data_IF_998106008461
#
_entry.id   IF_998106008461
#
_cell.length_a   1.000
_cell.length_b   1.000
_cell.length_c   1.000
_cell.angle_alpha   90.00
_cell.angle_beta   90.00
_cell.angle_gamma   90.00
#
_symmetry.space_group_name_H-M   'P 1'
#
loop_
_entity.id
_entity.type
_entity.pdbx_description
1 polymer ?
#
# COMPACT_ATOMS: atom_id res chain seq x y z
N UNK A 1 -17.35 -2.58 16.30
CA UNK A 1 -17.23 -1.85 15.38
C UNK A 1 -15.88 -1.93 14.27
N UNK A 2 -16.30 -1.94 13.10
CA UNK A 2 -15.18 -2.10 12.36
C UNK A 2 -14.00 -0.62 12.06
N UNK A 3 -12.65 -0.53 12.37
CA UNK A 3 -11.95 0.62 12.47
C UNK A 3 -11.49 0.69 10.87
N UNK A 4 -11.92 1.69 10.34
CA UNK A 4 -11.28 1.42 8.98
C UNK A 4 -10.78 2.69 8.83
N UNK A 5 -9.46 2.35 8.95
CA UNK A 5 -8.36 3.33 8.51
C UNK A 5 -6.85 2.43 7.55
N UNK A 6 -7.48 1.92 6.63
CA UNK A 6 -6.82 1.86 5.42
C UNK A 6 -7.23 2.84 4.48
N UNK A 7 -5.69 3.63 4.20
CA UNK A 7 -5.30 4.28 3.24
C UNK A 7 -4.35 4.28 2.22
N UNK A 8 -5.25 4.63 0.70
CA UNK A 8 -4.34 4.90 -0.73
C UNK A 8 -4.41 6.22 -0.96
N UNK A 9 -2.70 6.93 -0.62
CA UNK A 9 -2.21 8.01 -1.36
C UNK A 9 -1.72 8.05 -2.86
N UNK A 10 -2.55 8.39 -3.33
CA UNK A 10 -1.79 8.64 -5.26
C UNK A 10 -1.97 10.28 -5.43
N UNK A 11 -1.33 10.71 -6.43
CA UNK A 11 -1.16 11.62 -7.23
C UNK A 11 -1.78 12.02 -8.59
N UNK A 12 -2.21 10.36 -8.50
CA UNK A 12 -2.87 10.80 -9.95
C UNK A 12 -4.51 9.50 -9.52
N UNK A 13 -5.38 9.82 -9.73
CA UNK A 13 -6.43 8.84 -9.07
C UNK A 13 -6.78 8.53 -10.02
N UNK A 14 -7.21 9.08 -11.16
CA UNK A 14 -7.92 8.65 -12.57
C UNK A 14 -7.14 7.49 -13.24
N UNK A 15 -5.81 7.10 -13.13
CA UNK A 15 -5.34 6.47 -13.53
C UNK A 15 -5.54 5.03 -12.68
N UNK A 16 -6.58 5.11 -11.47
CA UNK A 16 -6.36 3.76 -10.82
C UNK A 16 -8.05 3.10 -10.74
N UNK A 17 -7.61 1.85 -10.80
CA UNK A 17 -9.75 1.42 -10.73
C UNK A 17 -9.16 0.75 -9.24
N UNK A 18 -10.11 1.36 -7.66
CA UNK A 18 -9.90 0.44 -6.83
C UNK A 18 -11.31 -0.07 -6.47
N UNK A 19 -10.74 -1.43 -6.26
CA UNK A 19 -11.87 -2.50 -5.87
C UNK A 19 -11.91 -3.05 -3.92
N UNK A 20 -12.83 -2.57 -3.51
CA UNK A 20 -12.93 -3.32 -2.50
C UNK A 20 -13.38 -4.99 -2.84
N UNK A 21 -13.40 -5.84 -1.69
CA UNK A 21 -13.75 -6.75 -1.70
C UNK A 21 -13.86 -7.50 -0.06
N UNK A 22 -14.35 -8.67 0.35
CA UNK A 22 -14.43 -9.20 1.20
C UNK A 22 -12.80 -9.49 1.88
N UNK A 23 -12.90 -9.36 3.31
CA UNK A 23 -11.53 -10.17 4.17
C UNK A 23 -11.23 -11.24 3.28
N UNK A 24 -9.98 -11.15 3.07
CA UNK A 24 -8.77 -12.63 2.84
C UNK A 24 -8.87 -13.54 4.24
N UNK A 25 -9.29 -14.64 3.99
CA UNK A 25 -9.41 -15.43 4.99
C UNK A 25 -10.17 -15.12 6.33
N UNK A 26 -9.49 -15.27 7.73
CA UNK A 26 -10.12 -14.32 8.88
C UNK A 26 -9.33 -13.22 9.31
N UNK A 27 -9.32 -12.48 8.25
CA UNK A 27 -9.08 -10.95 8.66
C UNK A 27 -10.39 -10.26 8.70
N UNK A 28 -9.89 -9.70 9.45
CA UNK A 28 -10.98 -8.71 9.79
C UNK A 28 -10.79 -7.14 8.91
N UNK A 29 -10.30 -7.05 8.16
CA UNK A 29 -10.00 -6.10 7.31
C UNK A 29 -10.35 -6.46 5.67
N UNK A 30 -11.57 -5.62 5.12
CA UNK A 30 -11.77 -6.15 3.59
C UNK A 30 -10.36 -5.59 2.68
N UNK A 31 -10.54 -6.20 1.84
CA UNK A 31 -9.21 -6.25 1.15
C UNK A 31 -9.62 -5.41 -0.02
N UNK A 32 -8.82 -4.15 -0.41
CA UNK A 32 -8.22 -3.16 -1.16
C UNK A 32 -7.81 -3.33 -2.35
N UNK A 33 -8.13 -3.96 -3.35
CA UNK A 33 -7.42 -4.30 -4.78
C UNK A 33 -7.30 -2.83 -5.83
N UNK A 34 -6.23 -2.48 -6.35
CA UNK A 34 -5.79 -0.93 -6.75
C UNK A 34 -5.33 -1.90 -7.91
N UNK A 35 -6.20 -1.30 -9.41
CA UNK A 35 -5.61 -2.02 -10.33
C UNK A 35 -5.10 -0.01 -11.43
N UNK A 36 -3.69 -0.53 -11.80
CA UNK A 36 -3.38 0.43 -13.06
C UNK A 36 -3.34 -0.06 -14.28
N UNK A 37 -4.14 0.40 -15.34
CA UNK A 37 -4.23 0.07 -16.76
C UNK A 37 -2.92 0.29 -17.39
N UNK A 38 -2.08 1.27 -17.02
CA UNK A 38 -0.25 1.58 -17.55
C UNK A 38 0.24 0.15 -16.78
N UNK A 39 0.77 -0.44 -18.01
CA UNK A 39 1.57 -1.73 -17.37
C UNK A 39 2.78 -0.77 -17.51
N UNK A 40 3.79 -1.03 -15.89
CA UNK A 40 4.72 -0.03 -15.60
C UNK A 40 6.17 -0.27 -16.66
N UNK A 41 6.27 0.66 -17.63
CA UNK A 41 7.59 0.67 -18.51
C UNK A 41 8.40 -0.01 -17.65
N UNK A 42 9.11 -0.82 -17.99
CA UNK A 42 10.34 -1.36 -17.25
C UNK A 42 11.36 -0.41 -17.33
N UNK A 43 11.76 -0.04 -15.73
CA UNK A 43 12.85 1.18 -15.80
C UNK A 43 13.67 0.65 -16.76
N UNK A 44 14.17 1.59 -17.96
CA UNK A 44 15.24 1.14 -18.72
C UNK A 44 16.77 1.51 -18.14
N UNK A 45 16.62 2.45 -16.68
CA UNK A 45 18.07 1.99 -16.16
C UNK A 45 17.77 0.44 -15.45
N UNK A 46 18.83 -0.54 -15.08
CA UNK A 46 19.04 -1.21 -14.51
C UNK A 46 19.18 -0.71 -13.10
N UNK A 47 17.97 -1.14 -11.88
CA UNK A 47 17.55 -1.00 -10.69
C UNK A 47 18.80 -0.74 -9.58
N UNK A 48 19.40 0.53 -9.58
CA UNK A 48 20.30 0.72 -8.76
C UNK A 48 19.79 -0.32 -6.90
N UNK A 49 20.55 -1.05 -7.03
CA UNK A 49 20.07 -1.85 -5.78
C UNK A 49 19.31 -1.30 -5.15
N UNK A 50 18.10 -2.10 -5.08
CA UNK A 50 17.15 -1.37 -4.04
C UNK A 50 17.45 -2.34 -2.81
N UNK A 51 17.94 -1.40 -2.00
CA UNK A 51 18.26 -1.63 -0.83
C UNK A 51 17.10 -1.47 0.29
N UNK A 52 16.79 -3.29 0.16
CA UNK A 52 15.50 -3.52 0.94
C UNK A 52 15.76 -3.83 2.80
N UNK A 53 15.31 -2.21 2.89
CA UNK A 53 15.42 -2.18 4.60
C UNK A 53 14.39 -2.82 5.45
N UNK A 54 14.76 -3.74 6.40
CA UNK A 54 14.18 -4.87 6.94
C UNK A 54 13.69 -3.93 8.25
N UNK A 55 12.77 -3.35 8.59
CA UNK A 55 12.98 -2.80 10.39
C UNK A 55 11.99 -4.08 10.61
N UNK A 56 12.51 -4.08 11.84
CA UNK A 56 11.86 -5.70 12.78
C UNK A 56 10.34 -5.37 13.24
N UNK A 57 10.10 -3.73 13.31
CA UNK A 57 8.78 -3.60 13.81
C UNK A 57 9.18 -1.89 13.70
N UNK A 58 7.65 -1.42 13.12
CA UNK A 58 7.60 0.38 13.46
C UNK A 58 7.34 0.59 15.06
N UNK A 59 7.45 1.37 15.86
CA UNK A 59 7.24 2.16 16.91
C UNK A 59 6.48 2.68 16.54
N UNK A 60 5.14 3.08 16.94
CA UNK A 60 4.30 4.17 16.72
C UNK A 60 4.02 4.87 17.87
N UNK A 61 4.65 3.80 19.07
CA UNK A 61 4.49 5.05 20.33
C UNK A 61 5.64 6.14 20.29
N UNK A 62 6.53 6.14 19.25
CA UNK A 62 7.71 7.04 19.40
C UNK A 62 7.39 8.26 18.70
N UNK A 63 6.18 8.22 17.87
CA UNK A 63 5.70 9.46 16.75
C UNK A 63 4.66 10.34 17.84
N UNK A 64 4.25 9.70 18.79
CA UNK A 64 3.18 10.90 19.54
C UNK A 64 4.25 11.85 20.64
N UNK A 65 5.88 11.58 20.59
CA UNK A 65 6.74 12.29 21.59
C UNK A 65 7.42 13.75 20.25
N UNK A 66 6.70 13.81 19.35
CA UNK A 66 6.84 15.40 18.79
C UNK A 66 5.48 16.19 18.52
#
# INVERSE_FOLDING_TARGET
>A
MANILDLFLTSNPLVYAVTLSSPLGSSNHNLISVSCPISPIPPQDSPKRRCLWRFGSASWGDLSRY
#
